data_IF_550225079288
#
_entry.id   IF_550225079288
#
_cell.length_a   1.000
_cell.length_b   1.000
_cell.length_c   1.000
_cell.angle_alpha   90.00
_cell.angle_beta   90.00
_cell.angle_gamma   90.00
#
_symmetry.space_group_name_H-M   'P 1'
#
loop_
_entity.id
_entity.type
_entity.pdbx_description
1 polymer ?
#
# COMPACT_ATOMS: atom_id res chain seq x y z
N UNK A 1 19.94 -7.28 -8.68
CA UNK A 1 18.59 -8.09 -9.48
C UNK A 1 17.34 -7.00 -8.81
N UNK A 2 16.45 -6.42 -9.45
CA UNK A 2 14.71 -5.62 -9.26
C UNK A 2 13.93 -6.77 -8.26
N UNK A 3 13.23 -7.02 -7.13
CA UNK A 3 12.68 -7.38 -6.58
C UNK A 3 11.13 -7.50 -7.62
N UNK A 4 10.58 -8.42 -7.70
CA UNK A 4 8.99 -8.26 -8.17
C UNK A 4 8.25 -7.24 -7.59
N UNK A 5 8.47 -7.27 -6.59
CA UNK A 5 7.88 -6.17 -5.69
C UNK A 5 8.09 -4.50 -6.35
N UNK A 6 9.86 -3.94 -6.58
CA UNK A 6 9.88 -3.27 -7.01
C UNK A 6 9.33 -2.87 -8.74
N UNK A 7 8.79 -4.10 -9.50
CA UNK A 7 8.98 -3.99 -10.77
C UNK A 7 6.61 -3.47 -10.31
N UNK A 8 6.21 -4.10 -10.13
CA UNK A 8 5.04 -3.77 -9.92
C UNK A 8 4.67 -2.39 -9.02
N UNK A 9 5.34 -1.95 -8.23
CA UNK A 9 5.41 -0.68 -7.79
C UNK A 9 5.97 0.22 -8.81
N UNK A 10 6.85 -0.04 -9.58
CA UNK A 10 7.21 0.84 -10.62
C UNK A 10 6.15 0.79 -11.94
N UNK A 11 5.27 -0.03 -11.73
CA UNK A 11 4.40 0.03 -13.25
C UNK A 11 2.75 0.72 -12.42
N UNK A 12 2.75 0.58 -11.19
CA UNK A 12 1.53 1.34 -10.55
C UNK A 12 2.29 2.84 -10.54
N UNK A 13 3.38 3.53 -10.25
CA UNK A 13 3.85 4.90 -10.35
C UNK A 13 3.37 5.45 -11.26
N UNK A 14 3.57 5.46 -12.69
CA UNK A 14 2.79 5.93 -13.72
C UNK A 14 1.09 5.84 -13.74
N UNK A 15 0.32 5.22 -13.28
CA UNK A 15 -0.93 5.17 -13.14
C UNK A 15 -1.25 6.25 -11.63
N UNK A 16 -0.76 6.21 -10.75
CA UNK A 16 -1.01 7.33 -9.95
C UNK A 16 -0.69 8.59 -10.02
N UNK A 17 0.45 8.77 -11.67
CA UNK A 17 0.78 10.07 -12.21
C UNK A 17 -0.14 10.44 -12.72
N UNK A 18 -1.22 9.97 -13.84
CA UNK A 18 -1.90 9.97 -14.42
C UNK A 18 -3.05 10.34 -13.98
N UNK A 19 -3.61 9.47 -12.67
CA UNK A 19 -4.57 10.38 -11.67
C UNK A 19 -4.53 11.86 -11.52
N UNK A 20 -3.34 11.99 -10.90
CA UNK A 20 -2.61 13.13 -10.32
C UNK A 20 -2.87 14.22 -11.38
N UNK A 21 -2.35 14.17 -12.31
CA UNK A 21 -2.48 14.89 -13.83
C UNK A 21 -4.03 15.15 -14.55
N UNK A 22 -5.24 14.08 -14.07
CA UNK A 22 -6.56 14.27 -14.54
C UNK A 22 -6.94 14.77 -13.36
N UNK A 23 -6.54 14.95 -11.90
CA UNK A 23 -7.56 15.86 -11.48
C UNK A 23 -6.63 17.45 -11.33
N UNK A 24 -5.74 17.96 -11.89
CA UNK A 24 -5.28 18.87 -12.55
C UNK A 24 -3.90 19.36 -11.81
N UNK A 25 -3.12 18.12 -10.99
CA UNK A 25 -1.54 18.52 -10.78
C UNK A 25 -0.51 18.45 -11.98
N UNK A 26 -0.53 19.54 -11.97
CA UNK A 26 1.08 19.52 -13.07
C UNK A 26 2.40 18.93 -12.09
N UNK A 27 2.76 18.82 -11.22
CA UNK A 27 3.93 19.19 -10.48
C UNK A 27 4.02 18.32 -9.37
N UNK A 28 4.80 16.95 -8.71
CA UNK A 28 4.94 16.77 -7.52
C UNK A 28 6.19 16.35 -6.93
N UNK A 29 6.02 16.12 -5.70
CA UNK A 29 7.65 15.73 -5.51
C UNK A 29 7.45 14.35 -5.53
N UNK A 30 8.53 13.41 -5.91
CA UNK A 30 9.00 11.86 -6.01
C UNK A 30 8.46 11.57 -5.17
N UNK A 31 9.11 12.09 -3.31
CA UNK A 31 8.47 10.96 -2.55
C UNK A 31 6.68 11.47 -2.32
N UNK A 32 6.35 12.16 -2.64
CA UNK A 32 4.90 12.25 -2.67
C UNK A 32 4.26 11.26 -3.63
N UNK A 33 4.62 10.91 -4.94
CA UNK A 33 3.96 10.04 -5.65
C UNK A 33 4.53 9.01 -5.64
N UNK A 34 6.01 8.49 -4.61
CA UNK A 34 5.80 7.20 -3.97
C UNK A 34 5.24 6.68 -2.75
N UNK A 35 4.96 7.67 -2.10
CA UNK A 35 4.24 7.75 -0.81
C UNK A 35 2.65 7.55 -1.51
N UNK A 36 1.97 8.43 -2.09
CA UNK A 36 0.63 7.76 -3.06
C UNK A 36 0.82 6.23 -4.05
N UNK A 37 1.50 5.79 -3.90
CA UNK A 37 1.69 4.67 -4.82
C UNK A 37 2.13 3.79 -4.09
N UNK A 38 2.90 3.76 -2.90
CA UNK A 38 2.63 3.05 -1.50
C UNK A 38 1.74 2.75 -0.92
N UNK A 39 0.58 3.55 -0.82
CA UNK A 39 -0.55 3.51 -0.22
C UNK A 39 -1.72 2.76 -1.34
N UNK A 40 -1.62 3.06 -2.05
CA UNK A 40 -2.67 2.68 -2.96
C UNK A 40 -2.36 1.19 -3.31
N UNK A 41 -1.03 0.98 -3.37
CA UNK A 41 -0.49 -1.09 -3.07
C UNK A 41 -0.86 -1.14 -2.17
N UNK A 42 -0.55 -0.89 -0.66
CA UNK A 42 -1.42 -1.22 0.38
C UNK A 42 -3.20 -1.44 0.33
N UNK A 43 -3.68 -0.35 0.12
CA UNK A 43 -4.78 -0.32 -1.02
C UNK A 43 -5.19 -1.44 -1.21
N UNK A 44 -5.22 -1.39 -2.46
CA UNK A 44 -5.33 -3.11 -3.21
C UNK A 44 -5.09 -4.25 -2.43
N UNK A 45 -4.10 -4.22 -1.93
CA UNK A 45 -3.91 -5.44 -0.94
C UNK A 45 -5.26 -5.89 0.18
N UNK A 46 -5.22 -4.42 1.04
CA UNK A 46 -6.24 -4.50 1.87
C UNK A 46 -7.45 -4.97 1.34
N UNK A 47 -8.02 -4.64 0.40
CA UNK A 47 -9.20 -4.28 -0.73
C UNK A 47 -9.27 -6.35 -0.87
N UNK A 48 -8.17 -6.49 -1.64
CA UNK A 48 -7.96 -7.89 -2.04
C UNK A 48 -8.29 -9.42 -0.74
N UNK A 49 -7.64 -8.86 0.81
CA UNK A 49 -7.92 -9.29 1.85
C UNK A 49 -9.51 -9.56 2.35
N UNK A 50 -10.06 -8.63 2.24
CA UNK A 50 -11.53 -8.26 2.86
C UNK A 50 -12.54 -8.62 1.89
N UNK A 51 -12.24 -8.93 0.57
CA UNK A 51 -12.85 -9.32 -1.14
C UNK A 51 -12.58 -11.27 -0.29
N UNK A 52 -11.61 -11.13 0.14
CA UNK A 52 -11.43 -12.98 0.36
C UNK A 52 -11.98 -13.25 1.54
N UNK A 53 -12.08 -12.46 2.44
CA UNK A 53 -12.57 -12.85 3.80
C UNK A 53 -14.13 -12.51 3.70
N UNK A 54 -14.61 -11.91 2.76
CA UNK A 54 -16.26 -12.20 2.52
C UNK A 54 -16.79 -12.70 1.70
N UNK A 55 -16.37 -13.21 0.72
CA UNK A 55 -16.05 -14.74 0.04
C UNK A 55 -16.19 -16.18 1.14
N UNK A 56 -14.84 -15.99 1.79
CA UNK A 56 -15.17 -17.30 2.59
C UNK A 56 -16.75 -17.32 3.61
N UNK A 57 -16.69 -16.35 4.20
CA UNK A 57 -18.19 -16.16 4.69
C UNK A 57 -19.60 -16.50 4.10
N UNK A 58 -19.59 -15.81 3.00
CA UNK A 58 -20.72 -15.79 1.88
C UNK A 58 -20.43 -17.15 0.97
N UNK A 59 -19.64 -17.93 0.77
CA UNK A 59 -19.92 -19.06 -0.04
C UNK A 59 -19.61 -20.23 0.57
N UNK A 60 -20.44 -20.89 1.53
CA UNK A 60 -20.71 -21.95 2.33
C UNK A 60 -20.44 -23.26 1.35
N UNK A 61 -21.06 -23.29 0.30
CA UNK A 61 -20.97 -24.69 -0.37
C UNK A 61 -19.80 -25.03 -1.28
N UNK A 62 -19.79 -26.75 -0.98
CA UNK A 62 -17.71 -27.11 -1.20
C UNK A 62 -17.83 -26.58 -2.63
N UNK A 63 -18.82 -26.73 -3.37
CA UNK A 63 -18.23 -26.19 -4.78
C UNK A 63 -17.87 -24.80 -5.57
N UNK A 64 -18.54 -23.55 -4.72
CA UNK A 64 -18.18 -22.47 -4.78
C UNK A 64 -17.14 -22.00 -3.41
N UNK A 65 -17.09 -22.92 -2.72
CA UNK A 65 -15.85 -22.16 -1.53
C UNK A 65 -14.71 -21.36 -1.99
N UNK A 66 -14.06 -21.33 -3.33
CA UNK A 66 -13.42 -20.47 -3.95
C UNK A 66 -13.45 -19.33 -4.78
N UNK A 67 -15.11 -19.53 -5.13
CA UNK A 67 -15.37 -18.45 -5.95
C UNK A 67 -15.63 -16.91 -5.48
N UNK A 68 -14.85 -15.79 -6.09
CA UNK A 68 -15.32 -14.75 -5.48
C UNK A 68 -16.26 -14.14 -6.84
N UNK A 69 -17.04 -13.38 -5.71
CA UNK A 69 -18.33 -12.93 -6.44
C UNK A 69 -18.46 -11.54 -6.37
N UNK A 70 -19.31 -11.20 -7.46
CA UNK A 70 -19.05 -9.05 -7.29
C UNK A 70 -19.68 -8.51 -6.65
N UNK A 71 -20.60 -9.55 -5.23
CA UNK A 71 -21.05 -8.72 -4.14
C UNK A 71 -19.82 -8.73 -2.88
N UNK A 72 -19.27 -10.08 -2.91
CA UNK A 72 -17.90 -9.91 -2.09
C UNK A 72 -17.05 -8.48 -2.12
N UNK A 73 -16.52 -8.39 -3.49
CA UNK A 73 -16.18 -7.39 -3.47
C UNK A 73 -16.42 -6.05 -3.30
N UNK A 74 -17.93 -5.66 -3.76
CA UNK A 74 -18.83 -4.74 -3.12
C UNK A 74 -18.71 -4.63 -1.37
N UNK A 75 -19.10 -5.57 -0.81
CA UNK A 75 -19.20 -5.51 1.08
C UNK A 75 -17.80 -5.26 1.04
N UNK A 76 -16.67 -5.83 0.14
CA UNK A 76 -15.16 -5.34 0.93
C UNK A 76 -14.56 -3.83 0.07
N UNK A 77 -15.93 -2.91 -0.54
CA UNK A 77 -15.72 -1.91 -0.98
C UNK A 77 -16.23 -0.72 0.20
N UNK A 78 -17.32 -1.23 0.47
CA UNK A 78 -18.16 -0.88 1.52
C UNK A 78 -17.49 -0.86 3.00
N UNK A 79 -17.02 -1.82 3.55
CA UNK A 79 -16.29 -1.88 4.81
C UNK A 79 -14.69 -0.99 4.68
N UNK A 80 -14.02 -1.05 3.51
CA UNK A 80 -13.15 -0.21 3.09
C UNK A 80 -13.29 1.61 3.49
N UNK A 81 -14.76 1.81 3.07
CA UNK A 81 -14.92 3.28 2.94
C UNK A 81 -14.95 3.89 1.92
N UNK A 82 -15.16 3.07 0.94
CA UNK A 82 -14.99 3.01 -0.41
C UNK A 82 -16.25 3.65 -1.14
N UNK A 83 -17.09 2.63 -0.16
CA UNK A 83 -18.75 3.08 -0.84
C UNK A 83 -19.62 3.14 0.44
N UNK A 84 -19.92 4.45 0.52
CA UNK A 84 -20.50 4.95 1.89
C UNK A 84 -21.74 4.63 1.47
N UNK A 85 -22.91 3.89 2.97
CA UNK A 85 -24.16 3.71 2.41
C UNK A 85 -25.03 4.92 3.14
N UNK A 86 -25.95 5.57 2.91
CA UNK A 86 -26.62 6.52 3.04
C UNK A 86 -27.37 6.06 4.33
N UNK A 87 -27.94 4.87 4.01
CA UNK A 87 -29.03 4.07 4.99
C UNK A 87 -28.04 3.14 6.41
N UNK A 88 -28.65 3.49 7.14
CA UNK A 88 -27.78 2.88 8.30
C UNK A 88 -28.33 1.11 8.51
N UNK A 89 -27.70 0.27 8.53
CA UNK A 89 -28.21 -1.31 8.04
C UNK A 89 -29.46 -1.60 9.02
N UNK A 90 -29.76 -0.96 9.90
CA UNK A 90 -30.83 -1.52 10.94
C UNK A 90 -32.56 -1.15 10.10
N UNK A 91 -31.94 0.17 9.07
CA UNK A 91 -33.21 0.65 8.16
C UNK A 91 -33.43 -0.58 6.71
N UNK A 92 -32.71 -0.80 6.30
CA UNK A 92 -31.90 -1.73 5.13
C UNK A 92 -32.79 -3.00 5.47
N UNK A 93 -32.48 -3.76 6.81
CA UNK A 93 -33.06 -4.67 7.19
C UNK A 93 -34.52 -4.90 7.63
N UNK A 94 -35.14 -3.72 8.16
CA UNK A 94 -36.35 -3.62 8.36
C UNK A 94 -37.31 -2.75 6.95
N UNK A 95 -36.85 -2.27 6.22
CA UNK A 95 -37.28 -1.88 4.36
C UNK A 95 -37.10 -3.30 4.18
N UNK A 96 -36.41 -4.32 4.14
CA UNK A 96 -35.79 -5.53 3.21
C UNK A 96 -35.05 -5.39 2.13
N UNK A 97 -35.05 -3.86 1.76
CA UNK A 97 -34.19 -3.17 0.93
C UNK A 97 -32.46 -2.95 0.70
N UNK A 98 -31.70 -3.43 -0.15
CA UNK A 98 -30.27 -2.74 0.16
C UNK A 98 -29.85 -1.65 -0.60
N UNK A 99 -29.42 -0.50 0.23
CA UNK A 99 -28.82 0.76 0.02
C UNK A 99 -27.94 0.70 -1.23
N UNK A 100 -27.88 0.60 -2.41
CA UNK A 100 -27.42 0.80 -3.27
C UNK A 100 -26.38 2.20 -3.87
N UNK A 101 -27.17 2.95 -3.24
CA UNK A 101 -26.84 4.74 -3.77
C UNK A 101 -25.13 4.85 -4.01
N UNK A 102 -24.32 3.69 -2.68
CA UNK A 102 -23.37 4.23 -2.97
C UNK A 102 -22.53 3.70 -4.13
N UNK A 103 -23.02 2.21 -4.81
CA UNK A 103 -22.69 1.89 -5.82
C UNK A 103 -23.01 2.51 -7.53
N UNK A 104 -24.51 3.46 -6.81
CA UNK A 104 -24.99 4.12 -8.24
C UNK A 104 -23.94 5.09 -8.59
N UNK A 105 -23.49 5.99 -7.08
CA UNK A 105 -22.76 6.97 -7.30
C UNK A 105 -21.00 6.83 -7.71
N UNK A 106 -20.49 5.45 -7.60
CA UNK A 106 -19.45 4.85 -7.85
C UNK A 106 -19.51 4.69 -9.50
N UNK A 107 -20.67 4.13 -9.85
CA UNK A 107 -21.42 4.00 -11.39
C UNK A 107 -21.18 4.74 -11.98
N UNK A 108 -21.58 6.19 -11.21
CA UNK A 108 -21.67 7.53 -12.16
C UNK A 108 -20.46 8.63 -12.27
N UNK A 109 -19.71 8.47 -10.92
CA UNK A 109 -17.98 8.30 -10.94
C UNK A 109 -17.38 7.98 -12.22
N UNK A 110 -17.17 6.49 -12.39
CA UNK A 110 -17.05 5.66 -13.31
C UNK A 110 -17.01 5.71 -15.11
N UNK A 111 -18.56 6.15 -15.02
CA UNK A 111 -19.03 6.96 -16.22
C UNK A 111 -18.59 8.16 -16.80
N UNK A 112 -18.67 8.84 -15.68
CA UNK A 112 -18.61 10.53 -15.28
C UNK A 112 -17.21 10.81 -16.44
N UNK A 113 -17.51 12.33 -16.20
CA UNK A 113 -16.38 12.93 -16.91
C UNK A 113 -14.74 12.59 -16.23
N UNK A 114 -14.72 12.52 -15.41
CA UNK A 114 -13.71 12.51 -14.40
C UNK A 114 -12.73 11.62 -14.47
N UNK A 115 -12.92 10.08 -14.53
CA UNK A 115 -12.88 8.91 -15.63
C UNK A 115 -12.32 8.91 -17.21
N UNK A 116 -13.35 9.52 -17.67
CA UNK A 116 -12.98 10.24 -18.80
C UNK A 116 -11.53 10.79 -18.83
N UNK A 117 -11.41 11.66 -17.81
CA UNK A 117 -9.98 12.80 -17.51
C UNK A 117 -9.09 11.84 -17.77
N UNK A 118 -9.18 10.77 -17.03
CA UNK A 118 -8.26 10.11 -16.07
C UNK A 118 -7.75 9.16 -17.66
N UNK A 119 -8.77 8.26 -17.90
CA UNK A 119 -8.47 7.62 -19.52
C UNK A 119 -7.86 8.25 -20.90
N UNK A 120 -8.23 10.16 -20.59
CA UNK A 120 -7.85 10.76 -21.83
C UNK A 120 -6.46 10.93 -21.37
N UNK A 121 -5.97 11.10 -20.13
CA UNK A 121 -4.59 11.72 -19.81
C UNK A 121 -3.93 10.27 -19.83
N UNK A 122 -4.40 9.12 -19.38
CA UNK A 122 -3.52 7.76 -19.53
C UNK A 122 -3.68 7.50 -20.94
N UNK A 123 -4.42 7.98 -22.09
CA UNK A 123 -3.90 7.72 -23.77
C UNK A 123 -3.34 8.17 -24.55
N UNK A 124 -3.12 9.78 -23.89
CA UNK A 124 -2.39 11.02 -24.08
C UNK A 124 -1.40 11.05 -25.30
N UNK A 125 -1.04 9.87 -25.92
CA UNK A 125 -0.41 9.37 -26.67
C UNK A 125 -0.19 8.23 -27.41
N UNK A 126 -1.01 7.50 -27.29
CA UNK A 126 -1.59 6.54 -28.70
C UNK A 126 -2.62 6.16 -28.66
N UNK A 127 -3.45 6.38 -30.02
CA UNK A 127 -5.09 6.36 -30.33
C UNK A 127 -5.01 5.17 -31.13
N UNK A 128 -3.65 4.41 -31.56
CA UNK A 128 -3.87 3.03 -31.73
C UNK A 128 -4.19 1.77 -31.00
N UNK A 129 -4.80 0.99 -30.91
CA UNK A 129 -4.95 -0.45 -30.37
C UNK A 129 -3.37 -1.12 -29.80
N UNK A 130 -2.76 -0.52 -28.84
CA UNK A 130 -1.91 -0.93 -28.86
C UNK A 130 -1.58 -1.05 -27.18
N UNK A 131 -1.08 -2.15 -27.01
CA UNK A 131 -1.14 -2.67 -25.33
C UNK A 131 -0.73 -1.53 -24.54
N UNK A 132 -0.89 -1.01 -23.56
CA UNK A 132 -0.81 -0.20 -22.51
C UNK A 132 0.98 -0.53 -22.15
N UNK A 133 0.99 -1.59 -22.03
CA UNK A 133 2.72 -1.72 -21.72
C UNK A 133 3.29 -1.68 -22.71
N UNK A 134 3.14 -2.21 -24.11
CA UNK A 134 3.87 -1.72 -24.94
C UNK A 134 3.80 -0.40 -25.56
N UNK A 135 2.58 0.73 -25.50
CA UNK A 135 2.77 2.03 -25.22
C UNK A 135 3.48 2.43 -24.53
N UNK A 136 3.79 1.94 -23.00
CA UNK A 136 4.63 2.44 -22.30
C UNK A 136 6.08 2.30 -22.73
N UNK A 137 6.56 1.31 -23.10
CA UNK A 137 8.07 0.52 -23.21
C UNK A 137 8.14 1.32 -24.96
N UNK A 138 7.23 1.63 -25.65
CA UNK A 138 7.58 2.23 -26.98
C UNK A 138 7.92 4.10 -26.76
N UNK A 139 7.16 4.67 -26.01
CA UNK A 139 7.50 6.63 -25.67
C UNK A 139 8.80 6.32 -25.06
N UNK A 140 9.40 5.54 -24.03
CA UNK A 140 10.42 4.96 -23.86
C UNK A 140 11.27 5.40 -24.64
N UNK A 141 11.99 4.76 -26.04
CA UNK A 141 13.13 4.65 -26.70
C UNK A 141 12.68 5.96 -27.61
N UNK A 142 11.59 6.80 -27.95
CA UNK A 142 11.64 7.58 -28.77
C UNK A 142 11.82 9.35 -28.28
N UNK A 143 11.94 9.90 -27.06
CA UNK A 143 11.78 11.03 -26.58
C UNK A 143 12.66 11.47 -25.70
N UNK A 144 13.32 11.90 -25.82
CA UNK A 144 14.72 12.47 -25.30
C UNK A 144 14.71 13.76 -24.02
N UNK A 145 13.13 14.30 -24.50
CA UNK A 145 12.43 15.20 -23.47
C UNK A 145 11.76 14.30 -23.11
N UNK A 146 11.04 13.21 -22.15
CA UNK A 146 10.17 12.51 -21.59
C UNK A 146 10.73 11.99 -20.53
N UNK A 147 11.73 12.37 -20.67
CA UNK A 147 12.77 11.79 -19.26
C UNK A 147 12.43 11.97 -18.25
N UNK A 148 11.83 13.59 -17.35
CA UNK A 148 11.62 13.75 -16.45
C UNK A 148 9.99 13.35 -15.70
N UNK A 149 9.09 12.47 -16.74
CA UNK A 149 7.88 12.25 -16.61
C UNK A 149 7.84 11.19 -15.39
N UNK A 150 8.70 10.26 -16.09
CA UNK A 150 9.53 9.12 -14.91
C UNK A 150 10.32 8.86 -14.33
N UNK A 151 11.45 10.16 -14.21
CA UNK A 151 12.67 10.32 -13.32
C UNK A 151 12.36 9.56 -12.08
N UNK A 152 13.13 8.41 -11.53
CA UNK A 152 12.40 8.17 -10.01
C UNK A 152 11.65 6.58 -10.54
N UNK A 153 11.84 6.43 -11.60
CA UNK A 153 10.59 4.85 -11.74
C UNK A 153 11.48 3.72 -12.86
N UNK A 154 11.67 2.53 -12.38
CA UNK A 154 12.44 1.33 -13.26
C UNK A 154 12.21 1.80 -15.24
N UNK A 155 11.00 2.50 -15.20
CA UNK A 155 10.84 3.04 -16.62
C UNK A 155 11.67 4.15 -16.92
N UNK A 156 12.81 5.03 -16.07
CA UNK A 156 13.67 6.06 -16.41
C UNK A 156 14.24 6.54 -15.91
N UNK A 157 15.07 7.28 -15.55
CA UNK A 157 15.89 7.19 -14.95
C UNK A 157 16.35 7.30 -13.17
N UNK A 158 16.91 6.18 -12.66
CA UNK A 158 16.70 6.43 -11.26
C UNK A 158 16.52 7.82 -10.32
N UNK A 159 16.10 7.69 -9.72
CA UNK A 159 16.03 9.16 -8.82
C UNK A 159 17.59 9.06 -8.43
N UNK A 160 18.43 10.28 -8.34
CA UNK A 160 19.61 10.18 -7.41
C UNK A 160 19.45 10.72 -5.94
N UNK A 161 20.15 9.22 -5.60
CA UNK A 161 20.07 9.07 -4.07
C UNK A 161 20.07 10.47 -2.69
N UNK A 162 18.91 11.07 -2.89
CA UNK A 162 19.25 12.22 -1.76
C UNK A 162 19.09 12.00 -0.59
N UNK A 163 20.57 12.39 0.07
CA UNK A 163 20.88 12.35 1.38
C UNK A 163 19.66 13.13 2.77
N UNK A 164 18.90 12.34 3.03
CA UNK A 164 18.05 12.67 3.84
C UNK A 164 18.70 13.04 5.47
N UNK A 165 19.01 14.40 5.61
CA UNK A 165 19.56 15.11 6.32
C UNK A 165 18.68 14.59 8.04
N UNK A 166 19.21 14.28 8.68
CA UNK A 166 18.57 14.37 10.06
C UNK A 166 18.58 15.15 10.93
N UNK A 167 17.72 16.11 11.37
CA UNK A 167 18.01 17.52 11.99
C UNK A 167 17.91 17.16 13.42
N UNK A 168 18.74 17.54 14.58
CA UNK A 168 18.28 17.08 16.07
C UNK A 168 19.15 15.96 16.70
N UNK A 169 20.09 15.50 16.48
CA UNK A 169 20.75 14.39 16.76
C UNK A 169 22.38 13.81 16.07
N UNK A 170 23.34 13.35 17.49
CA UNK A 170 25.01 12.95 16.69
C UNK A 170 24.34 12.58 15.68
N UNK A 171 23.66 11.91 14.87
CA UNK A 171 23.83 11.77 13.04
C UNK A 171 23.54 12.41 12.45
N UNK A 172 24.16 12.82 11.27
CA UNK A 172 23.61 13.30 10.30
C UNK A 172 22.87 12.95 8.95
N UNK A 173 23.46 11.64 8.83
CA UNK A 173 22.32 11.04 7.63
C UNK A 173 21.86 9.52 7.91
N UNK A 174 21.45 9.05 7.31
CA UNK A 174 20.82 7.64 7.48
C UNK A 174 21.45 6.42 6.93
N UNK A 175 22.70 7.29 6.22
CA UNK A 175 23.93 6.29 5.61
C UNK A 175 25.09 5.96 7.05
N UNK A 176 24.97 6.94 8.01
CA UNK A 176 26.36 7.46 8.67
C UNK A 176 25.12 6.43 9.94
N UNK A 177 24.13 6.71 10.32
CA UNK A 177 23.43 5.90 11.31
C UNK A 177 23.25 4.21 10.58
N UNK A 178 23.20 4.19 9.70
CA UNK A 178 23.36 2.24 9.44
C UNK A 178 24.75 2.08 8.88
N UNK A 179 25.72 2.53 9.04
CA UNK A 179 26.67 1.88 9.14
C UNK A 179 27.77 1.93 10.81
N UNK A 180 26.75 2.45 11.43
CA UNK A 180 26.95 2.75 13.65
C UNK A 180 26.00 1.43 13.56
N UNK A 181 24.99 0.84 13.11
CA UNK A 181 24.66 -0.26 13.05
C UNK A 181 25.16 -1.60 13.11
N UNK A 182 25.80 -1.16 11.66
CA UNK A 182 27.27 -2.57 11.43
C UNK A 182 28.12 -3.01 12.25
N UNK A 183 28.34 -1.72 12.97
CA UNK A 183 29.76 -1.81 14.40
C UNK A 183 28.86 -2.84 15.08
N UNK A 184 29.85 -3.75 15.39
CA UNK A 184 29.53 -4.55 16.68
C UNK A 184 29.82 -3.64 17.77
N UNK A 185 28.79 -4.03 18.70
CA UNK A 185 29.10 -3.28 20.16
C UNK A 185 30.37 -3.06 20.94
N UNK A 186 31.18 -2.37 21.15
CA UNK A 186 32.01 -2.09 22.04
C UNK A 186 31.73 -2.52 23.40
N UNK A 187 31.51 -3.60 23.95
CA UNK A 187 31.19 -3.63 25.25
C UNK A 187 31.72 -2.13 26.08
N UNK A 188 31.86 -1.05 26.32
CA UNK A 188 32.94 0.13 27.65
C UNK A 188 32.14 -0.44 28.63
N UNK A 189 33.16 -1.36 29.48
CA UNK A 189 32.92 -1.26 30.97
C UNK A 189 33.08 -0.03 31.40
N UNK A 190 32.09 0.44 31.97
CA UNK A 190 31.78 1.52 32.82
C UNK A 190 31.42 0.90 33.82
N UNK A 191 32.51 1.49 34.62
CA UNK A 191 32.15 0.71 36.42
C UNK A 191 31.19 0.62 36.91
N UNK A 192 30.79 -0.01 37.98
CA UNK A 192 29.35 -0.07 38.70
C UNK A 192 29.35 0.92 39.88
N UNK A 193 28.62 1.63 40.11
CA UNK A 193 27.96 2.27 40.90
C UNK A 193 26.28 2.61 41.32
N UNK A 194 25.79 1.43 40.65
CA UNK A 194 24.30 1.63 41.66
C UNK A 194 23.83 0.52 42.05
N UNK A 195 23.29 0.32 43.05
CA UNK A 195 23.06 -1.26 44.06
C UNK A 195 21.93 -1.76 43.38
N UNK A 196 22.18 -3.27 42.97
CA UNK A 196 21.23 -4.34 43.08
C UNK A 196 19.90 -4.32 43.52
N UNK A 197 18.94 -4.21 43.18
CA UNK A 197 17.67 -4.88 43.89
C UNK A 197 16.40 -5.49 43.40
N UNK A 198 16.57 -7.05 43.32
CA UNK A 198 15.80 -7.78 43.03
C UNK A 198 16.18 -9.22 43.33
N UNK A 199 16.48 -9.50 45.10
CA UNK A 199 16.28 -11.30 44.90
C UNK A 199 15.33 -11.61 45.67
N UNK A 200 14.41 -11.68 44.35
CA UNK A 200 12.88 -12.51 44.35
C UNK A 200 12.30 -12.68 42.96
N UNK A 201 13.05 -13.74 42.67
CA UNK A 201 12.51 -14.41 41.23
C UNK A 201 13.53 -15.86 40.82
N UNK A 202 13.64 -16.60 42.05
CA UNK A 202 14.64 -18.18 41.95
C UNK A 202 14.17 -18.53 43.19
N UNK A 203 12.54 -18.76 43.84
CA UNK A 203 12.07 -19.94 44.77
C UNK A 203 10.66 -20.30 44.40
N UNK A 204 10.42 -20.72 43.12
CA UNK A 204 9.42 -21.26 42.43
C UNK A 204 9.14 -22.60 41.96
N UNK A 205 10.81 -23.55 41.94
CA UNK A 205 10.98 -24.43 41.09
C UNK A 205 11.53 -24.96 41.98
N UNK A 206 11.59 -25.58 43.14
CA UNK A 206 11.71 -27.04 43.61
C UNK A 206 10.30 -27.76 44.27
N UNK A 207 10.35 -28.52 43.36
CA UNK A 207 9.78 -30.17 43.55
C UNK A 207 8.85 -30.68 43.88
N UNK A 208 7.54 -30.61 43.59
CA UNK A 208 6.88 -31.88 44.61
C UNK A 208 6.58 -32.86 43.72
N UNK A 209 7.96 -33.43 44.14
CA UNK A 209 7.97 -35.13 44.30
C UNK A 209 8.02 -36.06 45.55
N UNK A 210 6.95 -36.24 45.73
CA UNK A 210 6.99 -37.68 46.75
C UNK A 210 6.72 -37.90 48.12
N UNK A 211 5.67 -37.83 48.78
CA UNK A 211 6.05 -39.01 50.34
C UNK A 211 4.58 -38.87 50.14
N UNK A 212 3.86 -40.54 49.84
CA UNK A 212 2.90 -40.88 50.92
C UNK A 212 2.93 -40.93 52.37
N UNK A 213 1.99 -40.78 52.92
CA UNK A 213 1.08 -41.27 53.91
C UNK A 213 -0.01 -40.26 54.59
#
# INVERSE_FOLDING_TARGET
MTTPQALHHSLLRPCILHILRAAGYHSTRPSVLDTLTDLAARYMLLLAQATANHAALNHTEPELALEISVQDVRMALQDCGALIPEKPMVEQEFDGEEDTRGMDAFLAWVQGPGNKEIRRVALEGDSEKQDYLAALKKKHNTTTEGDTRYNGTILGKPAEPRAVKVEGGDVSSVKEWAERLKRPRQDTSIVSSRRQSSDLSSLADEIMDGIEF
#
